data_IF_765067768124
#
_entry.id   IF_765067768124
#
_cell.length_a   1.000
_cell.length_b   1.000
_cell.length_c   1.000
_cell.angle_alpha   90.00
_cell.angle_beta   90.00
_cell.angle_gamma   90.00
#
_symmetry.space_group_name_H-M   'P 1'
#
loop_
_entity.id
_entity.type
_entity.pdbx_description
1 polymer ?
#
# COMPACT_ATOMS: atom_id res chain seq x y z
N UNK A 1 5.28 -9.12 30.09
CA UNK A 1 4.49 -8.03 30.82
C UNK A 1 4.60 -7.30 30.11
N UNK A 2 3.08 -7.27 29.85
CA UNK A 2 2.69 -5.74 29.00
C UNK A 2 2.79 -5.12 29.95
N UNK A 3 2.92 -4.00 30.17
CA UNK A 3 3.57 -2.52 31.27
C UNK A 3 1.88 -2.38 30.85
N UNK A 4 0.74 -2.24 31.88
CA UNK A 4 -0.40 -1.44 31.74
C UNK A 4 -0.23 -0.19 32.26
N UNK A 5 0.07 0.62 31.04
CA UNK A 5 -0.35 2.26 30.79
C UNK A 5 -1.49 2.59 31.86
N UNK A 6 -1.18 4.03 32.55
CA UNK A 6 -2.17 4.11 33.37
C UNK A 6 -3.15 4.96 32.35
N UNK A 7 -4.30 5.29 33.04
CA UNK A 7 -5.50 5.80 32.16
C UNK A 7 -4.85 7.18 31.60
N UNK A 8 -3.84 8.01 32.38
CA UNK A 8 -3.57 9.76 32.27
C UNK A 8 -2.43 8.85 31.03
N UNK A 9 -1.92 7.72 30.76
CA UNK A 9 -0.41 7.42 29.44
C UNK A 9 -1.63 6.91 28.64
N UNK A 10 -2.62 6.45 28.64
CA UNK A 10 -3.66 6.44 26.94
C UNK A 10 -4.15 7.68 26.90
N UNK A 11 -4.69 8.33 27.49
CA UNK A 11 -5.19 9.45 27.23
C UNK A 11 -3.66 10.49 26.06
N UNK A 12 -3.06 10.75 27.15
CA UNK A 12 -1.90 11.13 26.25
C UNK A 12 -1.00 10.49 25.19
N UNK A 13 -1.25 9.07 24.70
CA UNK A 13 -0.64 8.50 23.91
C UNK A 13 -2.03 8.98 22.61
N UNK A 14 -3.04 8.62 23.13
CA UNK A 14 -4.18 9.08 22.00
C UNK A 14 -3.94 10.28 21.68
N UNK A 15 -3.64 11.20 22.66
CA UNK A 15 -3.63 13.01 21.95
C UNK A 15 -2.17 13.20 20.76
N UNK A 16 -1.09 12.15 21.17
CA UNK A 16 0.14 11.86 20.27
C UNK A 16 -0.26 11.51 18.94
N UNK A 17 -1.13 10.37 19.21
CA UNK A 17 -1.47 9.62 18.16
C UNK A 17 -1.93 10.32 17.07
N UNK A 18 -3.07 11.23 17.28
CA UNK A 18 -4.12 12.19 16.84
C UNK A 18 -3.50 13.50 15.88
N UNK A 19 -2.01 13.77 16.88
CA UNK A 19 -1.32 15.27 16.95
C UNK A 19 -0.01 14.75 15.70
N UNK A 20 0.21 13.84 15.39
CA UNK A 20 1.21 13.56 14.48
C UNK A 20 1.38 14.42 13.28
N UNK A 21 2.54 15.38 13.27
CA UNK A 21 2.48 16.41 12.20
C UNK A 21 3.21 15.76 11.18
N UNK A 22 3.54 14.80 10.81
CA UNK A 22 4.65 14.21 9.87
C UNK A 22 4.56 12.97 9.19
N UNK A 23 4.37 12.52 8.46
CA UNK A 23 4.47 11.28 7.65
C UNK A 23 6.06 10.83 6.76
N UNK A 24 5.94 9.45 7.63
CA UNK A 24 7.97 8.81 7.41
C UNK A 24 7.49 8.73 5.64
N UNK A 25 8.64 9.21 5.31
CA UNK A 25 9.26 8.59 3.28
C UNK A 25 8.88 7.45 2.83
N UNK A 26 9.21 6.46 4.17
CA UNK A 26 9.20 4.88 3.79
C UNK A 26 8.54 4.41 4.86
N UNK A 27 7.80 3.52 4.83
CA UNK A 27 7.02 3.01 6.03
C UNK A 27 8.50 2.47 7.09
N UNK A 28 8.01 2.85 8.19
CA UNK A 28 8.76 2.87 9.38
C UNK A 28 8.82 1.53 10.11
N UNK A 29 10.08 1.05 9.85
CA UNK A 29 10.60 -0.50 10.18
C UNK A 29 11.78 -0.30 10.85
N UNK A 30 11.79 -1.19 12.00
CA UNK A 30 12.89 -1.53 13.18
C UNK A 30 13.91 -1.76 12.49
N UNK A 31 15.44 -1.73 12.96
CA UNK A 31 16.11 -1.94 12.52
C UNK A 31 16.20 -3.78 12.14
N UNK A 32 15.47 -4.52 13.11
CA UNK A 32 15.84 -5.93 13.44
C UNK A 32 14.52 -6.61 13.02
N UNK A 33 13.66 -5.58 12.29
CA UNK A 33 12.34 -6.47 11.27
C UNK A 33 12.31 -7.38 10.79
N UNK A 34 13.39 -7.88 10.80
CA UNK A 34 13.45 -9.23 9.53
C UNK A 34 14.55 -10.08 10.01
N UNK A 35 14.80 -10.15 11.79
CA UNK A 35 15.42 -11.28 12.52
C UNK A 35 14.78 -12.21 12.59
N UNK A 36 13.44 -12.19 12.95
CA UNK A 36 12.29 -13.23 12.82
C UNK A 36 11.26 -13.60 11.50
N UNK A 37 11.89 -15.19 11.72
CA UNK A 37 11.16 -16.03 10.41
C UNK A 37 9.71 -15.50 9.95
N UNK A 38 8.96 -15.51 8.88
CA UNK A 38 7.69 -15.31 8.84
C UNK A 38 6.77 -16.46 9.32
N UNK A 39 7.19 -17.46 9.99
CA UNK A 39 6.89 -18.54 10.69
C UNK A 39 6.76 -18.08 11.91
N UNK A 40 7.31 -17.53 12.62
CA UNK A 40 8.06 -17.52 14.16
C UNK A 40 7.05 -15.84 14.21
N UNK A 41 7.04 -14.75 12.80
CA UNK A 41 5.99 -14.10 13.23
C UNK A 41 4.66 -14.24 13.28
N UNK A 42 4.03 -15.15 12.19
CA UNK A 42 2.52 -16.16 12.40
C UNK A 42 2.12 -16.41 14.11
N UNK A 43 3.45 -16.86 14.75
CA UNK A 43 2.66 -17.89 15.78
C UNK A 43 2.83 -16.86 16.79
N UNK A 44 3.10 -15.42 16.92
CA UNK A 44 3.60 -14.65 17.69
C UNK A 44 2.63 -13.51 17.60
N UNK A 45 2.06 -13.20 16.34
CA UNK A 45 0.83 -12.78 15.77
C UNK A 45 -0.50 -13.79 16.42
N UNK A 46 -0.54 -14.65 15.98
CA UNK A 46 -1.87 -16.15 16.22
C UNK A 46 -1.90 -15.41 17.72
N UNK A 47 -0.96 -15.54 18.62
CA UNK A 47 -0.98 -15.36 20.25
C UNK A 47 -1.76 -14.52 20.48
N UNK A 48 -1.39 -12.90 20.25
CA UNK A 48 -1.41 -12.12 20.51
C UNK A 48 -3.05 -11.71 19.84
N UNK A 49 -3.63 -11.99 18.82
CA UNK A 49 -4.46 -12.02 18.66
C UNK A 49 -5.28 -12.32 19.08
N UNK A 50 -5.02 -13.60 19.51
CA UNK A 50 -6.35 -15.28 20.58
C UNK A 50 -6.62 -14.45 21.59
N UNK A 51 -5.48 -13.25 22.38
CA UNK A 51 -5.58 -12.66 23.57
C UNK A 51 -6.74 -11.15 23.12
N UNK A 52 -6.61 -10.54 21.97
CA UNK A 52 -7.20 -9.69 21.43
C UNK A 52 -8.73 -10.30 21.73
N UNK A 53 -9.07 -11.19 20.83
CA UNK A 53 -10.09 -11.96 21.06
C UNK A 53 -10.97 -12.64 22.48
N UNK A 54 -10.17 -12.96 23.46
CA UNK A 54 -10.34 -12.83 24.59
C UNK A 54 -10.44 -11.84 25.64
N UNK A 55 -9.72 -11.01 25.55
CA UNK A 55 -10.09 -9.54 25.99
C UNK A 55 -11.76 -8.98 25.68
N UNK A 56 -11.84 -8.95 24.03
CA UNK A 56 -13.87 -8.39 23.68
C UNK A 56 -14.34 -9.85 23.42
N UNK A 57 -14.06 -10.91 25.10
CA UNK A 57 -15.08 -11.50 25.18
C UNK A 57 -15.32 -12.63 24.43
N UNK A 58 -14.78 -12.98 23.32
CA UNK A 58 -15.00 -14.22 22.07
C UNK A 58 -14.97 -15.49 22.99
N UNK A 59 -15.70 -16.76 22.66
CA UNK A 59 -15.22 -18.16 22.81
C UNK A 59 -14.57 -18.83 21.90
N UNK A 60 -13.35 -19.04 21.94
CA UNK A 60 -12.63 -19.58 21.22
C UNK A 60 -12.56 -21.16 21.28
N UNK A 61 -13.04 -21.75 21.81
CA UNK A 61 -13.53 -23.19 21.92
C UNK A 61 -14.74 -23.27 20.78
N UNK A 62 -15.47 -22.38 20.76
CA UNK A 62 -16.11 -22.87 19.27
C UNK A 62 -15.62 -22.69 18.13
N UNK A 63 -16.12 -23.32 17.06
CA UNK A 63 -15.25 -24.35 16.30
C UNK A 63 -14.89 -22.84 14.82
N UNK A 64 -15.68 -22.30 14.92
CA UNK A 64 -16.32 -21.38 13.87
C UNK A 64 -14.90 -20.12 14.34
N UNK A 65 -14.50 -20.04 15.44
CA UNK A 65 -13.64 -19.05 15.32
C UNK A 65 -12.11 -19.62 16.29
N UNK A 66 -12.44 -20.76 16.54
CA UNK A 66 -10.82 -21.59 16.92
C UNK A 66 -9.65 -21.21 16.08
N UNK A 67 -10.04 -21.14 14.92
CA UNK A 67 -9.20 -20.94 13.53
C UNK A 67 -8.35 -19.60 13.69
N UNK A 68 -9.72 -18.52 13.39
CA UNK A 68 -9.37 -17.25 13.64
C UNK A 68 -7.80 -16.85 13.83
N UNK A 69 -7.31 -16.72 14.88
CA UNK A 69 -6.11 -16.39 15.19
C UNK A 69 -5.08 -16.46 14.44
N UNK A 70 -4.59 -17.90 13.97
CA UNK A 70 -3.79 -18.21 12.98
C UNK A 70 -4.60 -17.63 11.59
N UNK A 71 -5.57 -17.44 11.08
CA UNK A 71 -6.10 -17.29 9.85
C UNK A 71 -5.72 -15.31 9.53
N UNK A 72 -6.10 -14.72 10.82
CA UNK A 72 -5.25 -13.17 10.80
C UNK A 72 -3.90 -13.60 10.66
N UNK A 73 -3.08 -14.36 11.54
CA UNK A 73 -1.75 -14.32 11.73
C UNK A 73 -0.94 -14.44 10.33
N UNK A 74 -2.01 -15.65 9.29
CA UNK A 74 -1.18 -15.95 7.98
C UNK A 74 -1.33 -14.56 7.18
N UNK A 75 -3.02 -14.07 7.23
CA UNK A 75 -3.28 -13.38 6.10
C UNK A 75 -2.44 -11.79 6.65
N UNK A 76 -1.65 -11.72 7.81
CA UNK A 76 -1.45 -10.14 7.97
C UNK A 76 0.32 -10.14 7.89
N UNK A 77 0.75 -11.59 7.69
CA UNK A 77 2.18 -12.00 7.06
C UNK A 77 2.47 -11.79 6.16
N UNK A 78 1.78 -12.91 5.33
CA UNK A 78 1.60 -13.27 3.80
C UNK A 78 0.99 -12.52 2.82
N UNK A 79 -0.41 -11.84 3.31
CA UNK A 79 -0.86 -11.25 2.34
C UNK A 79 -1.04 -9.98 2.74
N UNK A 80 -1.46 -9.28 3.00
CA UNK A 80 -1.82 -7.71 3.52
C UNK A 80 -0.72 -7.07 3.68
N UNK A 81 0.82 -7.49 4.71
CA UNK A 81 1.27 -6.53 4.84
C UNK A 81 3.16 -7.45 3.96
N UNK A 82 2.82 -8.55 3.52
CA UNK A 82 3.49 -8.90 2.91
C UNK A 82 4.39 -8.32 1.80
N UNK A 83 4.51 -6.85 1.04
CA UNK A 83 5.47 -5.70 0.81
C UNK A 83 6.48 -5.48 1.36
N UNK A 84 6.18 -5.64 2.83
CA UNK A 84 7.34 -5.59 3.87
C UNK A 84 8.71 -6.00 3.75
N UNK A 85 8.70 -6.91 3.22
CA UNK A 85 9.66 -8.02 3.05
C UNK A 85 10.41 -7.60 2.12
N UNK A 86 11.66 -6.91 1.87
CA UNK A 86 11.94 -6.83 0.24
C UNK A 86 12.37 -8.12 -0.62
N UNK A 87 12.19 -9.35 0.01
CA UNK A 87 12.56 -10.78 -0.88
C UNK A 87 11.00 -10.64 -1.73
N UNK A 88 10.21 -10.19 -1.23
CA UNK A 88 8.88 -10.27 -1.74
C UNK A 88 8.72 -9.27 -3.32
N UNK A 89 9.91 -8.29 -3.18
CA UNK A 89 9.48 -7.31 -4.16
C UNK A 89 9.95 -8.19 -5.92
N UNK A 90 8.81 -7.72 -6.83
CA UNK A 90 8.86 -8.21 -7.78
C UNK A 90 10.41 -8.45 -8.80
N UNK A 91 10.77 -9.00 -9.38
CA UNK A 91 12.35 -8.97 -10.43
C UNK A 91 10.93 -8.04 -11.37
N UNK A 92 11.88 -7.05 -12.39
CA UNK A 92 12.02 -6.51 -13.45
C UNK A 92 12.22 -6.77 -14.81
N UNK A 93 11.17 -7.34 -15.14
CA UNK A 93 11.61 -8.03 -16.62
C UNK A 93 11.62 -6.37 -18.01
N UNK A 94 12.95 -6.17 -18.12
CA UNK A 94 12.34 -5.22 -19.41
C UNK A 94 12.60 -5.82 -20.51
N UNK A 95 12.50 -4.69 -21.53
CA UNK A 95 12.50 -5.27 -23.02
C UNK A 95 13.34 -4.35 -23.91
N UNK A 96 14.13 -4.26 -24.57
CA UNK A 96 14.43 -3.63 -25.40
C UNK A 96 13.44 -2.83 -26.47
N UNK A 97 13.34 -1.42 -26.45
CA UNK A 97 12.22 -0.67 -27.35
C UNK A 97 12.23 -1.09 -28.68
N UNK A 98 12.27 -2.14 -29.53
CA UNK A 98 12.89 -1.94 -30.88
C UNK A 98 11.95 -1.48 -31.97
N UNK A 99 10.45 -1.26 -31.12
CA UNK A 99 9.73 -0.73 -32.10
C UNK A 99 9.67 1.39 -31.66
N UNK A 100 11.02 1.62 -31.27
CA UNK A 100 11.36 2.82 -31.39
C UNK A 100 9.93 3.44 -30.65
N UNK A 101 8.84 3.21 -29.86
CA UNK A 101 7.77 3.38 -29.47
C UNK A 101 8.03 4.57 -28.16
N UNK A 102 8.03 5.86 -28.95
CA UNK A 102 8.58 7.21 -28.10
C UNK A 102 7.03 8.22 -27.77
N UNK A 103 5.99 7.32 -27.75
CA UNK A 103 4.43 7.87 -27.15
C UNK A 103 4.80 8.10 -25.61
N UNK A 104 3.33 8.21 -25.16
CA UNK A 104 2.67 7.83 -23.67
C UNK A 104 2.24 6.48 -23.81
N UNK A 105 2.86 5.63 -22.92
CA UNK A 105 2.13 4.18 -22.59
C UNK A 105 1.34 4.42 -20.92
N UNK A 106 -0.23 3.99 -21.14
CA UNK A 106 -0.70 3.85 -20.16
C UNK A 106 -1.31 2.83 -19.59
N UNK A 107 -1.17 2.41 -18.53
CA UNK A 107 -1.66 0.80 -17.50
C UNK A 107 -2.70 1.75 -17.02
N UNK A 108 -4.32 1.32 -17.29
CA UNK A 108 -4.85 2.27 -16.17
C UNK A 108 -6.16 0.98 -16.14
N UNK A 109 -6.82 1.43 -14.33
CA UNK A 109 -7.72 0.64 -13.92
C UNK A 109 -7.03 -0.70 -12.72
N UNK A 110 -5.77 -0.53 -12.70
CA UNK A 110 -5.09 -1.50 -11.95
C UNK A 110 -5.72 -1.54 -10.53
N UNK A 111 -6.37 -2.56 -10.04
CA UNK A 111 -7.13 -2.50 -9.25
C UNK A 111 -5.96 -2.65 -8.04
N UNK A 112 -6.03 -2.29 -7.03
CA UNK A 112 -5.38 -2.56 -6.00
C UNK A 112 -6.16 -2.27 -4.22
N UNK A 113 -5.11 -3.27 -3.92
CA UNK A 113 -6.02 -2.86 -2.17
C UNK A 113 -4.52 -2.98 -1.24
N UNK A 114 -4.75 -2.01 0.12
CA UNK A 114 -3.87 -1.54 0.86
C UNK A 114 -4.46 -1.57 2.16
N UNK A 115 -3.88 -1.48 3.03
CA UNK A 115 -4.47 -0.55 4.64
C UNK A 115 -3.60 0.42 5.21
N UNK A 116 -4.91 1.10 5.27
CA UNK A 116 -4.32 2.92 6.35
C UNK A 116 -3.01 2.19 7.29
N UNK A 117 -2.36 2.92 7.67
CA UNK A 117 -1.47 2.64 8.56
C UNK A 117 -1.32 2.99 9.94
N UNK A 118 -2.66 3.83 10.24
CA UNK A 118 -3.20 4.20 11.36
C UNK A 118 -4.46 3.35 12.07
N UNK A 119 -5.28 2.65 11.37
CA UNK A 119 -6.07 1.96 11.64
C UNK A 119 -5.85 0.49 11.37
N UNK A 120 -5.17 -0.52 10.57
CA UNK A 120 -5.62 -1.36 9.98
C UNK A 120 -6.40 -2.17 9.07
N UNK A 121 -7.13 -0.81 8.39
CA UNK A 121 -8.09 -1.12 7.95
C UNK A 121 -8.20 -1.11 6.36
N UNK A 122 -8.44 -1.65 5.82
CA UNK A 122 -7.98 -1.55 3.70
C UNK A 122 -8.84 -0.16 3.40
N UNK A 123 -7.89 0.30 2.49
CA UNK A 123 -8.37 1.07 1.37
C UNK A 123 -7.89 0.42 0.04
N UNK A 124 -8.78 1.01 -1.06
CA UNK A 124 -8.82 -0.17 -1.87
C UNK A 124 -9.49 1.13 -3.27
N UNK A 125 -8.67 0.44 -4.62
CA UNK A 125 -9.22 1.34 -5.66
C UNK A 125 -8.47 0.86 -6.70
N UNK A 126 -8.17 2.47 -7.68
CA UNK A 126 -7.88 2.10 -8.86
C UNK A 126 -6.51 2.94 -9.03
N UNK A 127 -5.17 2.37 -9.21
CA UNK A 127 -4.01 3.53 -10.04
C UNK A 127 -4.01 2.93 -11.26
N UNK A 128 -3.54 4.14 -11.83
CA UNK A 128 -3.08 4.61 -13.40
C UNK A 128 -1.74 4.73 -13.40
N UNK A 129 -0.81 3.80 -13.99
CA UNK A 129 0.66 4.16 -14.40
C UNK A 129 0.53 4.48 -15.82
N UNK A 130 1.32 5.72 -15.88
CA UNK A 130 2.06 5.83 -16.98
C UNK A 130 3.70 6.32 -17.44
N UNK A 131 4.19 6.29 -19.06
CA UNK A 131 5.42 5.96 -18.69
C UNK A 131 5.79 6.48 -20.45
N UNK A 132 6.66 7.04 -20.29
CA UNK A 132 7.51 7.40 -21.73
C UNK A 132 8.93 6.51 -21.54
N UNK A 133 8.64 5.41 -22.76
CA UNK A 133 10.41 4.63 -23.00
C UNK A 133 11.43 5.48 -23.34
N UNK A 134 12.59 5.34 -22.44
CA UNK A 134 13.94 5.79 -22.86
C UNK A 134 14.74 4.63 -23.17
N UNK A 135 14.47 4.00 -23.92
CA UNK A 135 14.90 2.86 -24.98
C UNK A 135 14.48 1.55 -24.34
N UNK A 136 13.70 1.29 -23.49
CA UNK A 136 13.84 0.09 -22.97
C UNK A 136 11.79 0.55 -22.18
N UNK A 137 11.27 -1.37 -22.53
CA UNK A 137 10.23 -1.08 -22.18
C UNK A 137 9.86 -2.02 -21.22
N UNK A 138 8.77 -2.50 -20.12
CA UNK A 138 8.36 -3.06 -18.84
C UNK A 138 7.35 -3.95 -19.85
N UNK A 139 7.09 -4.99 -19.07
CA UNK A 139 6.02 -6.00 -19.25
C UNK A 139 4.91 -5.66 -18.15
N UNK A 140 4.27 -5.46 -18.98
CA UNK A 140 2.80 -4.94 -18.34
C UNK A 140 2.55 -5.34 -17.02
N UNK A 141 2.16 -6.84 -16.96
CA UNK A 141 2.03 -7.52 -15.69
C UNK A 141 3.12 -6.89 -14.51
N UNK A 142 4.06 -6.47 -14.72
CA UNK A 142 5.24 -5.82 -14.20
C UNK A 142 4.73 -4.76 -13.39
N UNK A 143 4.17 -3.68 -13.70
CA UNK A 143 3.69 -2.29 -13.71
C UNK A 143 2.21 -2.97 -12.68
N UNK A 144 1.84 -3.98 -12.64
CA UNK A 144 0.44 -4.81 -11.62
C UNK A 144 1.29 -4.96 -10.52
N UNK A 145 2.55 -5.82 -10.63
CA UNK A 145 3.31 -6.14 -9.37
C UNK A 145 3.71 -5.28 -8.69
N UNK A 146 4.23 -3.80 -9.08
CA UNK A 146 4.79 -2.65 -8.34
C UNK A 146 3.83 -2.51 -7.78
N UNK A 147 2.43 -2.13 -8.43
CA UNK A 147 1.39 -1.67 -7.83
C UNK A 147 1.08 -2.13 -6.47
N UNK A 148 1.12 -3.50 -6.85
CA UNK A 148 0.56 -4.93 -5.34
C UNK A 148 1.42 -4.61 -4.54
N UNK A 149 2.42 -4.55 -4.60
CA UNK A 149 4.20 -4.62 -3.72
C UNK A 149 4.09 -3.56 -3.17
N UNK A 150 3.88 -2.65 -3.44
CA UNK A 150 4.08 -1.14 -2.43
C UNK A 150 2.16 -1.05 -1.90
N UNK A 151 1.59 -1.67 -2.75
CA UNK A 151 -0.02 -1.31 -1.29
C UNK A 151 -0.11 -2.76 -0.55
N UNK A 152 0.85 -3.69 -0.86
CA UNK A 152 0.68 -4.76 0.42
C UNK A 152 1.69 -4.47 1.93
N UNK A 153 1.45 -2.78 2.42
CA UNK A 153 2.02 -2.62 3.34
C UNK A 153 1.01 -1.58 3.91
N UNK A 154 1.62 -1.25 5.32
CA UNK A 154 0.70 0.07 6.19
C UNK A 154 1.23 0.92 5.71
N UNK A 155 -0.26 1.88 4.87
CA UNK A 155 0.40 2.90 4.02
C UNK A 155 -1.25 4.00 4.41
N UNK A 156 -0.17 5.14 3.99
CA UNK A 156 -1.00 6.63 3.48
C UNK A 156 -1.23 6.98 1.85
N UNK A 157 -1.87 7.27 1.28
CA UNK A 157 -2.23 6.93 -0.55
C UNK A 157 -0.94 8.13 -1.19
N UNK A 158 -0.22 8.91 0.27
CA UNK A 158 0.38 10.09 -0.38
C UNK A 158 1.60 8.97 -0.90
N UNK A 159 2.02 8.40 0.34
CA UNK A 159 3.60 7.61 0.13
C UNK A 159 3.46 6.75 -0.71
N UNK A 160 2.10 5.91 -1.14
CA UNK A 160 2.03 4.62 -1.52
C UNK A 160 2.11 5.52 -3.25
N UNK A 161 1.55 6.14 -3.40
CA UNK A 161 1.46 6.67 -4.75
C UNK A 161 3.04 7.57 -4.93
N UNK A 162 4.07 7.90 -4.51
CA UNK A 162 4.92 8.10 -4.73
C UNK A 162 5.89 7.09 -4.68
N UNK A 163 6.09 6.27 -4.07
CA UNK A 163 7.07 4.79 -4.14
C UNK A 163 6.91 4.00 -5.35
N UNK A 164 5.63 4.44 -5.41
CA UNK A 164 5.46 3.80 -7.08
C UNK A 164 5.78 4.05 -7.93
N UNK A 165 5.82 6.06 -8.05
CA UNK A 165 6.62 6.38 -9.19
C UNK A 165 7.89 6.51 -9.09
N UNK A 166 8.56 6.69 -7.82
CA UNK A 166 10.05 7.03 -7.83
C UNK A 166 10.78 5.18 -8.12
N UNK A 167 10.27 4.20 -7.85
CA UNK A 167 10.45 3.07 -8.32
C UNK A 167 10.49 2.64 -9.92
N UNK A 168 9.34 3.10 -10.50
CA UNK A 168 9.33 3.40 -11.99
C UNK A 168 10.66 3.97 -12.69
N UNK A 169 10.74 5.03 -11.56
CA UNK A 169 11.80 5.85 -12.71
C UNK A 169 12.91 5.19 -12.63
N UNK A 170 13.48 4.27 -11.36
CA UNK A 170 14.78 3.84 -11.21
C UNK A 170 14.70 2.50 -11.75
N UNK A 171 13.54 1.73 -11.91
CA UNK A 171 13.84 0.59 -12.72
C UNK A 171 13.48 0.67 -14.29
N UNK A 172 12.78 1.77 -15.03
CA UNK A 172 12.51 2.19 -16.36
C UNK A 172 14.40 2.99 -16.94
N UNK A 173 14.83 3.90 -15.84
CA UNK A 173 15.61 4.81 -16.36
C UNK A 173 14.97 5.99 -17.10
N UNK A 174 13.94 6.54 -16.85
CA UNK A 174 13.50 7.47 -17.66
C UNK A 174 12.45 8.30 -16.14
N UNK A 175 12.91 10.07 -16.47
CA UNK A 175 11.87 10.86 -15.70
C UNK A 175 10.56 10.72 -15.90
N UNK A 176 10.37 9.92 -16.83
CA UNK A 176 8.55 10.63 -17.37
C UNK A 176 8.14 9.19 -17.18
N UNK A 177 7.65 9.78 -15.78
CA UNK A 177 7.04 8.70 -15.10
C UNK A 177 5.38 9.17 -14.32
N UNK A 178 4.23 8.82 -14.49
CA UNK A 178 3.24 9.58 -13.91
C UNK A 178 2.38 8.05 -13.25
N UNK A 179 2.03 8.71 -11.87
CA UNK A 179 1.05 7.55 -11.02
C UNK A 179 0.18 8.29 -10.49
N UNK A 180 -1.20 8.14 -11.16
CA UNK A 180 -2.36 8.58 -10.07
C UNK A 180 -3.03 7.23 -9.62
N UNK A 181 -4.01 7.53 -8.81
CA UNK A 181 -4.65 6.76 -7.59
C UNK A 181 -5.74 7.34 -7.10
N UNK A 182 -6.95 6.56 -7.09
CA UNK A 182 -8.29 6.53 -6.97
C UNK A 182 -8.63 5.70 -5.76
N UNK A 183 -8.77 6.02 -4.70
CA UNK A 183 -9.07 5.09 -3.73
C UNK A 183 -10.06 5.60 -2.90
N UNK A 184 -10.88 4.46 -1.96
CA UNK A 184 -12.03 4.45 -0.45
C UNK A 184 -10.94 4.22 0.34
N UNK A 185 -11.27 4.61 1.52
CA UNK A 185 -10.48 4.66 2.64
C UNK A 185 -11.52 3.97 3.81
N UNK A 186 -11.82 2.62 4.52
CA UNK A 186 -12.32 2.20 5.05
C UNK A 186 -12.16 2.66 6.16
N UNK A 187 -11.15 3.63 6.74
CA UNK A 187 -10.63 4.35 7.65
C UNK A 187 -11.69 5.35 8.34
N UNK A 188 -12.46 5.93 6.78
CA UNK A 188 -13.52 7.25 6.85
C UNK A 188 -15.00 6.84 6.26
N UNK A 189 -14.92 5.25 5.54
CA UNK A 189 -16.14 4.83 5.47
C UNK A 189 -16.89 4.02 6.73
N UNK A 190 -16.23 3.29 6.39
CA UNK A 190 -16.56 2.15 7.46
C UNK A 190 -16.81 2.77 9.23
N UNK A 191 -15.82 3.53 9.23
CA UNK A 191 -16.05 3.95 11.31
C UNK A 191 -16.01 5.36 11.00
N UNK A 192 -16.01 6.07 12.18
CA UNK A 192 -15.66 7.50 12.23
C UNK A 192 -16.30 8.43 11.45
N UNK A 193 -16.15 9.09 10.36
CA UNK A 193 -16.85 9.91 9.82
C UNK A 193 -18.21 9.20 8.94
N UNK A 194 -18.03 7.99 8.82
CA UNK A 194 -18.98 7.13 7.98
C UNK A 194 -19.63 7.81 6.40
N UNK A 195 -18.70 8.57 6.01
CA UNK A 195 -18.81 8.91 4.77
C UNK A 195 -18.16 8.01 3.56
N UNK A 196 -19.20 7.14 2.94
CA UNK A 196 -18.93 6.43 1.79
C UNK A 196 -19.24 6.66 0.37
N UNK A 197 -19.23 7.80 0.30
CA UNK A 197 -19.48 8.42 -1.56
C UNK A 197 -18.15 8.92 -1.63
N UNK A 198 -17.12 9.52 -0.59
CA UNK A 198 -16.36 10.40 -0.46
C UNK A 198 -15.19 9.50 -1.22
N UNK A 199 -14.10 9.64 -2.28
CA UNK A 199 -12.67 8.70 -2.90
C UNK A 199 -11.59 10.10 -2.48
N UNK A 200 -10.30 9.58 -2.37
CA UNK A 200 -9.09 10.11 -2.61
C UNK A 200 -8.53 9.98 -3.61
N UNK A 201 -7.71 11.08 -4.41
CA UNK A 201 -6.88 11.30 -5.12
C UNK A 201 -5.89 11.58 -5.00
N UNK A 202 -4.74 10.92 -5.07
CA UNK A 202 -3.34 11.53 -5.52
C UNK A 202 -2.21 10.94 -6.47
N UNK A 203 -1.72 11.72 -7.15
CA UNK A 203 -0.47 11.95 -8.08
C UNK A 203 0.76 12.24 -7.34
N UNK A 204 1.23 11.46 -9.18
CA UNK A 204 2.63 11.83 -8.94
C UNK A 204 3.13 11.97 -10.32
N UNK A 205 3.55 12.72 -10.64
CA UNK A 205 3.99 13.55 -11.82
C UNK A 205 5.74 14.03 -11.79
N UNK A 206 6.37 13.22 -13.12
CA UNK A 206 7.56 13.45 -13.56
C UNK A 206 8.17 13.42 -14.33
N UNK A 207 8.99 14.36 -14.62
CA UNK A 207 9.36 14.52 -16.53
C UNK A 207 8.19 15.12 -16.99
N UNK A 208 8.00 14.71 -18.01
CA UNK A 208 7.14 15.44 -19.07
C UNK A 208 5.74 15.73 -18.79
N UNK A 209 5.46 14.40 -17.71
CA UNK A 209 4.13 14.56 -17.40
C UNK A 209 4.18 16.21 -16.59
N UNK A 210 4.69 16.76 -15.91
CA UNK A 210 4.53 18.42 -15.65
C UNK A 210 4.58 19.40 -16.32
N UNK A 211 4.05 18.40 -17.59
CA UNK A 211 3.55 19.51 -18.66
C UNK A 211 2.13 19.97 -18.31
N UNK A 212 1.21 20.76 -18.60
CA UNK A 212 -0.07 20.88 -18.56
C UNK A 212 -0.77 20.13 -19.59
N UNK A 213 -0.21 19.74 -20.62
CA UNK A 213 -0.68 19.47 -22.25
C UNK A 213 -0.27 18.02 -22.04
N UNK A 214 0.57 17.29 -21.42
CA UNK A 214 0.74 15.83 -21.30
C UNK A 214 -0.48 15.40 -20.26
N UNK A 215 -0.09 16.27 -19.28
CA UNK A 215 -1.09 15.61 -17.86
C UNK A 215 -2.36 16.09 -18.85
N UNK A 216 -2.99 17.05 -19.14
CA UNK A 216 -4.36 16.78 -20.19
C UNK A 216 -4.30 15.20 -21.09
N UNK A 217 -3.71 15.17 -21.89
CA UNK A 217 -3.47 13.67 -22.55
C UNK A 217 -3.20 12.89 -21.95
N UNK A 218 -2.72 12.64 -20.78
CA UNK A 218 -2.58 11.44 -19.47
C UNK A 218 -4.43 10.91 -19.56
N UNK A 219 -4.83 12.53 -18.52
CA UNK A 219 -6.57 12.46 -18.03
C UNK A 219 -7.28 12.09 -19.15
N UNK A 220 -7.28 12.54 -20.74
CA UNK A 220 -7.88 11.90 -21.72
C UNK A 220 -8.03 10.43 -21.64
N UNK A 221 -6.76 9.66 -22.01
CA UNK A 221 -6.45 8.30 -22.09
C UNK A 221 -6.99 7.50 -20.64
N UNK A 222 -7.31 8.05 -19.29
CA UNK A 222 -7.75 7.51 -18.26
C UNK A 222 -9.27 7.57 -18.43
N UNK A 223 -10.11 8.36 -18.37
CA UNK A 223 -11.46 8.80 -18.43
C UNK A 223 -11.77 8.37 -20.07
N UNK A 224 -11.33 7.54 -21.13
CA UNK A 224 -12.17 7.24 -21.74
C UNK A 224 -11.89 5.57 -21.47
N UNK A 225 -13.55 5.01 -21.58
CA UNK A 225 -14.25 3.75 -21.31
C UNK A 225 -13.78 3.02 -22.08
#
# INVERSE_FOLDING_TARGET
MFNTLSKHQIDLEDELGDAHSATSIETPMRADAFVKSNEQKKLEIAELFAQIMEVMGMDLTDDSLRGTPKRVAKMYVEELFGGLNPKNKPAMTLFENKFQYNQMLVEKNISFYSNCEHHFVPIFGKAHVAYRSNGKVIGLSKLNRIVQYYAARPQVQERLTNQIGQELIEVLGTTDVAVIMDAKHLCVSSRGVKDDASSTVTVFYSGMFNKPEKMAELHQYINKD
#
